data_IF_136367476920
#
_entry.id   IF_136367476920
#
_cell.length_a   1.000
_cell.length_b   1.000
_cell.length_c   1.000
_cell.angle_alpha   90.00
_cell.angle_beta   90.00
_cell.angle_gamma   90.00
#
_symmetry.space_group_name_H-M   'P 1'
#
loop_
_entity.id
_entity.type
_entity.pdbx_description
1 polymer ?
#
# COMPACT_ATOMS: atom_id res chain seq x y z
N UNK A 1 -37.22 13.13 12.39
CA UNK A 1 -36.26 12.34 12.47
C UNK A 1 -36.55 11.50 10.99
N UNK A 2 -35.34 11.89 9.97
CA UNK A 2 -35.41 11.49 8.52
C UNK A 2 -34.56 9.47 8.98
N UNK A 3 -34.72 8.76 8.88
CA UNK A 3 -34.77 7.52 8.52
C UNK A 3 -33.34 7.23 7.62
N UNK A 4 -31.98 7.00 8.53
CA UNK A 4 -30.75 6.69 7.67
C UNK A 4 -30.72 5.78 6.69
N UNK A 5 -30.16 6.43 5.68
CA UNK A 5 -30.05 5.06 4.43
C UNK A 5 -29.40 3.84 4.68
N UNK A 6 -30.05 2.62 4.61
CA UNK A 6 -28.93 1.72 4.55
C UNK A 6 -27.71 1.71 3.85
N UNK A 7 -26.70 1.55 4.26
CA UNK A 7 -25.65 1.55 2.72
C UNK A 7 -25.84 0.38 2.14
N UNK A 8 -26.53 1.15 0.59
CA UNK A 8 -26.55 0.40 -0.76
C UNK A 8 -25.46 -0.99 -0.72
N UNK A 9 -25.69 -2.22 -0.55
CA UNK A 9 -24.71 -3.24 -1.00
C UNK A 9 -24.25 -2.64 -2.36
N UNK A 10 -22.97 -2.46 -1.78
CA UNK A 10 -22.34 -2.08 -3.05
C UNK A 10 -21.59 -3.67 -3.54
N UNK A 11 -22.21 -4.08 -4.68
CA UNK A 11 -21.60 -5.55 -5.28
C UNK A 11 -19.82 -4.89 -6.00
N UNK A 12 -18.90 -4.96 -5.51
CA UNK A 12 -17.85 -4.91 -6.13
C UNK A 12 -17.59 -6.11 -6.94
N UNK A 13 -17.58 -6.30 -8.36
CA UNK A 13 -17.65 -6.61 -9.11
C UNK A 13 -16.69 -8.20 -9.18
N UNK A 14 -16.26 -9.24 -9.06
CA UNK A 14 -14.91 -10.26 -8.81
C UNK A 14 -14.29 -9.67 -10.54
N UNK A 15 -12.86 -8.71 -9.56
CA UNK A 15 -12.26 -9.01 -10.61
C UNK A 15 -11.33 -9.65 -11.44
N UNK A 16 -10.93 -9.00 -13.22
CA UNK A 16 -10.25 -10.24 -13.88
C UNK A 16 -9.39 -11.10 -13.05
N UNK A 17 -9.99 -12.30 -13.07
CA UNK A 17 -8.52 -13.30 -12.59
C UNK A 17 -7.85 -13.45 -14.28
N UNK A 18 -6.42 -13.61 -13.34
CA UNK A 18 -5.34 -13.69 -14.43
C UNK A 18 -5.53 -15.20 -14.49
N UNK A 19 -4.95 -16.26 -15.77
CA UNK A 19 -4.92 -17.49 -16.46
C UNK A 19 -2.82 -17.67 -15.96
N UNK A 20 -2.53 -18.56 -15.69
CA UNK A 20 -1.13 -19.02 -15.01
C UNK A 20 -0.03 -18.65 -16.24
N UNK A 21 -0.29 -18.20 -17.60
CA UNK A 21 0.73 -17.57 -17.95
C UNK A 21 0.63 -16.39 -17.98
N UNK A 22 -0.04 -15.93 -17.41
CA UNK A 22 -0.76 -14.40 -17.19
C UNK A 22 0.15 -13.95 -16.31
N UNK A 23 0.04 -14.34 -14.84
CA UNK A 23 0.69 -14.42 -13.63
C UNK A 23 2.37 -14.76 -13.58
N UNK A 24 2.62 -15.56 -14.98
CA UNK A 24 4.03 -15.92 -14.70
C UNK A 24 4.85 -14.38 -15.82
N UNK A 25 4.10 -14.23 -16.34
CA UNK A 25 4.42 -12.86 -17.78
C UNK A 25 4.80 -11.66 -17.00
N UNK A 26 3.65 -11.34 -16.19
CA UNK A 26 3.46 -10.31 -15.17
C UNK A 26 4.51 -10.17 -14.21
N UNK A 27 5.07 -11.62 -13.53
CA UNK A 27 5.97 -11.40 -12.71
C UNK A 27 7.62 -11.67 -13.25
N UNK A 28 7.75 -11.68 -14.55
CA UNK A 28 9.23 -11.80 -15.39
C UNK A 28 9.30 -10.44 -15.84
N UNK A 29 8.38 -9.11 -15.40
CA UNK A 29 8.86 -7.87 -15.82
C UNK A 29 9.50 -7.20 -15.46
N UNK A 30 10.38 -6.33 -15.69
CA UNK A 30 11.40 -5.17 -14.98
C UNK A 30 10.52 -4.62 -13.98
N UNK A 31 10.81 -4.78 -12.59
CA UNK A 31 10.02 -3.66 -11.30
C UNK A 31 11.30 -2.34 -11.78
N UNK A 32 11.97 -2.35 -12.55
CA UNK A 32 12.69 -0.85 -12.77
C UNK A 32 11.82 0.15 -13.22
N UNK A 33 11.83 1.43 -12.32
CA UNK A 33 11.48 2.68 -12.43
C UNK A 33 11.82 3.17 -13.93
N UNK A 34 11.31 3.49 -15.26
CA UNK A 34 11.68 4.31 -15.79
C UNK A 34 12.72 5.46 -15.58
N UNK A 35 13.83 5.77 -15.92
CA UNK A 35 14.63 6.50 -15.00
C UNK A 35 14.54 8.02 -15.72
N UNK A 36 13.79 8.52 -14.66
CA UNK A 36 13.34 10.05 -14.91
C UNK A 36 14.63 11.02 -14.65
N UNK A 37 15.74 10.59 -15.71
CA UNK A 37 17.00 11.67 -15.98
C UNK A 37 16.22 13.09 -15.67
N UNK A 38 15.12 13.40 -15.22
CA UNK A 38 14.96 14.76 -15.63
C UNK A 38 14.69 15.24 -13.92
N UNK A 39 15.36 16.54 -13.76
CA UNK A 39 15.22 17.49 -12.98
C UNK A 39 14.27 18.44 -12.81
N UNK A 40 13.50 18.80 -11.63
CA UNK A 40 12.23 19.90 -11.01
C UNK A 40 12.25 21.14 -11.86
N UNK A 41 13.43 21.09 -12.81
CA UNK A 41 13.56 22.41 -13.60
C UNK A 41 13.41 21.92 -15.15
N UNK A 42 13.05 21.15 -15.71
CA UNK A 42 12.70 20.63 -16.78
C UNK A 42 10.95 20.68 -16.98
N UNK A 43 10.28 20.85 -16.11
CA UNK A 43 9.01 20.83 -15.73
C UNK A 43 8.24 23.00 -15.53
N UNK A 44 9.47 23.31 -15.56
CA UNK A 44 8.77 24.38 -15.56
C UNK A 44 8.59 24.89 -17.04
N UNK A 45 7.51 25.83 -17.64
CA UNK A 45 7.01 26.43 -18.47
C UNK A 45 7.99 26.84 -19.00
N UNK A 46 7.75 26.61 -20.60
CA UNK A 46 9.09 27.33 -21.70
C UNK A 46 8.32 27.85 -22.76
N UNK A 47 6.97 27.49 -22.99
CA UNK A 47 6.42 27.38 -23.93
C UNK A 47 6.21 26.96 -25.15
N UNK A 48 7.79 26.28 -25.15
CA UNK A 48 7.89 25.30 -26.50
C UNK A 48 7.09 23.81 -26.85
N UNK A 49 6.79 24.20 -28.22
CA UNK A 49 5.91 22.45 -28.71
C UNK A 49 7.27 21.05 -28.09
N UNK A 50 8.11 21.58 -28.50
CA UNK A 50 8.97 20.39 -27.96
C UNK A 50 9.06 19.98 -26.00
N UNK A 51 8.88 21.41 -25.02
CA UNK A 51 8.37 21.02 -24.03
C UNK A 51 6.63 20.28 -23.66
N UNK A 52 5.74 20.55 -24.89
CA UNK A 52 4.59 20.26 -24.86
C UNK A 52 4.15 18.53 -24.68
N UNK A 53 5.43 18.14 -25.97
CA UNK A 53 5.29 16.71 -26.68
C UNK A 53 6.61 15.83 -25.33
N UNK A 54 7.52 16.18 -24.88
CA UNK A 54 7.77 16.16 -23.94
C UNK A 54 6.96 15.26 -22.46
N UNK A 55 6.10 16.46 -22.23
CA UNK A 55 4.95 16.62 -20.88
C UNK A 55 4.12 15.38 -21.46
N UNK A 56 3.59 15.20 -22.75
CA UNK A 56 3.00 14.44 -23.12
C UNK A 56 3.73 12.92 -22.87
N UNK A 57 4.77 12.44 -23.43
CA UNK A 57 5.66 11.48 -23.03
C UNK A 57 5.78 10.83 -21.75
N UNK A 58 6.10 11.55 -20.64
CA UNK A 58 6.11 11.68 -19.42
C UNK A 58 4.53 11.42 -18.27
N UNK A 59 3.82 11.88 -19.23
CA UNK A 59 2.76 11.87 -18.60
C UNK A 59 1.98 10.41 -18.90
N UNK A 60 2.22 10.00 -20.32
CA UNK A 60 2.17 8.69 -20.84
C UNK A 60 2.64 7.45 -20.21
N UNK A 61 3.85 7.55 -19.91
CA UNK A 61 4.46 6.56 -19.07
C UNK A 61 3.85 6.74 -17.81
N UNK A 62 3.92 7.74 -17.24
CA UNK A 62 3.12 7.61 -15.67
C UNK A 62 2.22 6.60 -16.40
N UNK A 63 1.22 7.07 -16.90
CA UNK A 63 -0.14 6.14 -16.37
C UNK A 63 -0.04 4.91 -16.92
N UNK A 64 0.74 4.36 -17.65
CA UNK A 64 1.18 3.41 -18.04
C UNK A 64 1.75 2.37 -16.89
N UNK A 65 2.63 2.72 -15.96
CA UNK A 65 3.18 2.24 -14.88
C UNK A 65 2.28 2.66 -13.86
N UNK A 66 1.13 3.34 -13.71
CA UNK A 66 -0.08 3.50 -12.15
C UNK A 66 -1.21 2.35 -12.72
N UNK A 67 -1.35 2.07 -14.20
CA UNK A 67 -2.23 0.78 -15.06
C UNK A 67 -1.46 -0.50 -14.68
N UNK A 68 -0.24 -0.63 -13.99
CA UNK A 68 0.54 -2.25 -13.95
C UNK A 68 -0.21 -2.42 -13.01
N UNK A 69 -0.73 -3.71 -13.57
CA UNK A 69 -0.62 -4.71 -12.26
C UNK A 69 -0.10 -5.24 -11.70
N UNK A 70 -0.14 -5.50 -10.18
CA UNK A 70 1.18 -5.87 -9.14
C UNK A 70 0.62 -7.32 -8.47
N UNK A 71 1.40 -8.53 -9.19
CA UNK A 71 1.23 -9.55 -9.18
C UNK A 71 2.35 -10.15 -8.09
N UNK A 72 1.64 -10.63 -6.93
CA UNK A 72 2.70 -11.08 -6.13
C UNK A 72 2.34 -12.48 -5.73
N UNK A 73 3.05 -13.02 -5.33
CA UNK A 73 3.03 -14.57 -4.78
C UNK A 73 3.06 -14.90 -3.34
N UNK A 74 1.39 -15.51 -3.43
CA UNK A 74 1.11 -15.54 -1.84
C UNK A 74 2.44 -16.02 -1.16
N UNK A 75 2.92 -17.15 -1.20
CA UNK A 75 4.06 -17.87 -0.54
C UNK A 75 5.04 -16.75 -0.07
N UNK A 76 4.95 -15.29 -0.41
CA UNK A 76 6.17 -14.40 -0.42
C UNK A 76 5.45 -13.36 0.71
N UNK A 77 4.32 -13.39 0.56
CA UNK A 77 3.41 -12.84 1.89
C UNK A 77 3.55 -13.30 2.86
N UNK A 78 3.56 -12.18 4.21
CA UNK A 78 2.95 -12.67 5.27
C UNK A 78 1.64 -12.61 5.69
N UNK A 79 0.77 -13.99 6.08
CA UNK A 79 -0.45 -13.41 6.59
C UNK A 79 -0.10 -12.40 7.78
N UNK A 80 -1.50 -11.58 8.23
CA UNK A 80 -1.76 -11.19 8.95
C UNK A 80 -3.22 -10.77 9.04
N UNK A 81 -3.65 -10.34 10.88
CA UNK A 81 -5.23 -10.27 10.60
C UNK A 81 -5.59 -8.86 11.28
N UNK A 82 -6.04 -7.91 11.02
CA UNK A 82 -6.46 -6.75 11.55
C UNK A 82 -7.36 -7.09 12.77
N UNK A 83 -6.97 -6.20 14.20
CA UNK A 83 -7.97 -6.98 15.58
C UNK A 83 -8.57 -5.56 15.74
N UNK A 84 -9.53 -5.00 15.84
CA UNK A 84 -10.41 -3.50 15.76
C UNK A 84 -10.83 -3.02 16.87
N UNK A 85 -10.93 -4.33 17.89
CA UNK A 85 -10.74 -4.19 19.76
C UNK A 85 -9.62 -3.48 19.87
N UNK A 86 -8.41 -3.94 19.43
CA UNK A 86 -7.23 -3.97 20.35
C UNK A 86 -6.26 -2.80 19.47
N UNK A 87 -6.82 -2.55 18.05
CA UNK A 87 -6.46 -1.34 17.21
C UNK A 87 -4.73 -1.69 16.33
N UNK A 88 -4.16 -2.68 16.49
CA UNK A 88 -3.26 -3.38 16.01
C UNK A 88 -3.32 -4.26 14.71
N UNK A 89 -2.53 -4.72 14.12
CA UNK A 89 -2.40 -5.98 13.18
C UNK A 89 -1.55 -7.06 13.72
N UNK A 90 -2.55 -8.21 13.75
CA UNK A 90 -1.55 -9.28 14.31
C UNK A 90 -0.79 -10.20 13.04
N UNK A 91 0.25 -10.73 13.26
CA UNK A 91 1.26 -11.74 12.48
C UNK A 91 0.45 -12.81 12.48
N UNK A 92 -0.10 -13.88 11.47
CA UNK A 92 -0.34 -15.11 11.64
C UNK A 92 0.36 -15.81 11.46
N UNK A 93 1.48 -15.69 10.77
CA UNK A 93 2.79 -16.04 9.51
C UNK A 93 3.94 -15.91 10.01
N UNK A 94 4.96 -16.72 9.87
CA UNK A 94 6.28 -16.24 10.40
C UNK A 94 6.95 -15.23 9.29
N UNK A 95 7.09 -13.90 10.23
CA UNK A 95 8.39 -12.83 9.83
C UNK A 95 9.36 -13.35 9.31
N UNK A 96 10.00 -12.70 8.06
CA UNK A 96 11.54 -13.41 7.67
C UNK A 96 12.28 -12.26 8.46
N UNK A 97 13.57 -12.50 8.16
CA UNK A 97 14.57 -11.28 8.58
C UNK A 97 14.83 -9.76 8.16
N UNK A 98 13.70 -9.62 6.91
CA UNK A 98 13.15 -8.25 6.70
C UNK A 98 12.56 -7.27 7.48
N UNK A 99 12.22 -8.13 8.81
CA UNK A 99 11.08 -7.26 9.64
C UNK A 99 11.86 -6.88 11.02
N UNK A 100 13.07 -6.25 10.54
CA UNK A 100 13.85 -5.58 11.90
C UNK A 100 13.43 -4.20 12.56
N UNK A 101 12.44 -2.95 11.00
CA UNK A 101 12.58 -2.37 11.18
C UNK A 101 11.02 -1.66 11.46
N UNK A 102 10.37 -2.92 11.70
CA UNK A 102 8.76 -2.57 11.80
C UNK A 102 7.67 -3.72 12.81
N UNK A 103 6.59 -3.18 13.24
CA UNK A 103 6.37 -3.69 14.43
C UNK A 103 7.39 -4.49 15.40
N UNK A 104 6.44 -5.03 16.81
CA UNK A 104 7.13 -4.94 17.80
C UNK A 104 6.37 -6.47 18.16
N UNK A 105 6.98 -6.72 19.52
CA UNK A 105 6.63 -8.53 20.11
C UNK A 105 6.00 -7.80 21.21
N UNK A 106 4.70 -8.83 21.53
CA UNK A 106 3.86 -8.15 22.94
C UNK A 106 3.76 -9.88 22.94
N UNK A 107 3.65 -10.26 24.20
CA UNK A 107 3.61 -11.85 24.46
C UNK A 107 3.70 -12.82 23.44
N UNK A 108 4.84 -12.82 23.14
CA UNK A 108 5.75 -13.74 22.17
C UNK A 108 4.55 -13.70 20.70
N UNK A 109 4.30 -12.77 20.22
CA UNK A 109 3.59 -12.57 19.09
C UNK A 109 3.99 -11.59 18.36
N UNK A 110 4.06 -11.42 17.22
CA UNK A 110 4.34 -10.00 16.56
C UNK A 110 3.42 -9.16 15.77
N UNK A 111 3.35 -7.84 16.32
CA UNK A 111 2.09 -7.49 16.09
C UNK A 111 2.31 -5.85 15.57
N UNK A 112 1.69 -5.26 14.79
CA UNK A 112 2.01 -3.88 13.72
C UNK A 112 1.66 -3.12 13.97
N UNK A 113 1.55 -1.58 14.08
CA UNK A 113 0.51 -0.87 13.85
C UNK A 113 0.10 -0.28 13.20
N UNK A 114 -1.07 0.32 12.58
CA UNK A 114 -1.94 0.39 11.36
C UNK A 114 -1.53 0.98 10.34
N UNK A 115 -0.53 2.09 10.42
CA UNK A 115 0.53 2.92 10.02
C UNK A 115 1.67 1.56 9.02
N UNK A 116 2.29 1.23 9.86
CA UNK A 116 3.20 -0.54 9.49
C UNK A 116 2.37 -1.16 8.68
N UNK A 117 1.48 -1.72 8.51
CA UNK A 117 0.54 -2.48 8.30
C UNK A 117 0.08 -2.36 7.04
N UNK A 118 -0.25 -0.52 6.78
CA UNK A 118 -0.48 -0.35 5.92
C UNK A 118 0.32 -0.27 5.14
N UNK A 119 1.40 0.20 5.58
CA UNK A 119 2.63 0.19 4.43
C UNK A 119 3.33 -0.91 3.63
N UNK A 120 3.22 -1.60 5.00
CA UNK A 120 3.38 -3.16 4.42
C UNK A 120 2.64 -3.48 3.25
N UNK A 121 1.25 -3.45 3.15
CA UNK A 121 0.48 -3.84 2.41
C UNK A 121 0.41 -3.06 0.97
N UNK A 122 0.75 -1.99 1.29
CA UNK A 122 1.35 -1.50 -0.30
C UNK A 122 2.31 -1.88 -1.53
N UNK A 123 2.93 -1.97 -0.08
CA UNK A 123 4.60 -2.82 -0.69
C UNK A 123 4.62 -4.16 -0.81
N UNK A 124 3.01 -4.68 -0.65
CA UNK A 124 3.18 -6.12 -1.61
C UNK A 124 4.10 -7.18 -0.09
N UNK A 125 4.23 -7.01 0.47
CA UNK A 125 5.10 -7.58 1.74
C UNK A 125 3.71 -8.66 2.68
N UNK A 126 2.64 -8.06 3.01
CA UNK A 126 1.92 -8.61 3.46
C UNK A 126 0.43 -8.93 2.98
N UNK A 127 -0.35 -9.93 3.19
CA UNK A 127 -1.87 -10.19 3.40
C UNK A 127 -2.85 -9.89 4.21
N UNK A 128 -3.25 -9.33 4.24
CA UNK A 128 -4.15 -8.34 5.32
C UNK A 128 -5.42 -9.03 5.51
N UNK A 129 -5.92 -9.16 6.45
CA UNK A 129 -6.99 -10.07 6.33
C UNK A 129 -8.18 -9.36 7.55
N UNK A 130 -9.38 -9.71 7.92
CA UNK A 130 -10.08 -9.57 8.93
C UNK A 130 -11.32 -10.05 8.58
N UNK A 131 -11.61 -10.20 9.94
CA UNK A 131 -12.83 -11.49 10.29
C UNK A 131 -12.38 -12.92 9.15
N UNK A 132 -11.60 -13.49 8.80
CA UNK A 132 -10.96 -14.24 7.67
C UNK A 132 -11.48 -13.98 6.30
N UNK A 133 -11.59 -12.77 5.33
CA UNK A 133 -11.65 -12.17 4.41
C UNK A 133 -10.46 -11.33 4.01
N UNK A 134 -9.52 -11.64 2.78
CA UNK A 134 -8.17 -10.53 2.90
C UNK A 134 -9.14 -9.15 2.11
N UNK A 135 -8.24 -8.27 2.96
CA UNK A 135 -8.54 -7.01 2.85
C UNK A 135 -7.96 -5.99 1.09
N UNK A 136 -8.78 -5.85 0.05
CA UNK A 136 -8.10 -5.50 -0.67
C UNK A 136 -7.54 -4.17 0.18
N UNK A 137 -6.24 -3.22 -0.82
CA UNK A 137 -5.68 -2.00 -0.37
C UNK A 137 -6.50 -0.98 0.05
N UNK A 138 -8.01 -0.41 -0.90
CA UNK A 138 -9.06 0.30 -0.43
C UNK A 138 -9.34 -0.01 0.61
N UNK A 139 -9.88 -1.29 0.72
CA UNK A 139 -10.71 -1.08 2.10
C UNK A 139 -9.70 -1.33 3.44
N UNK A 140 -8.52 -1.56 3.61
CA UNK A 140 -7.65 -1.30 4.55
C UNK A 140 -6.96 0.30 4.81
N UNK A 141 -7.31 1.03 3.59
CA UNK A 141 -7.49 2.59 3.72
C UNK A 141 -8.58 2.99 4.77
N UNK A 142 -9.47 2.34 4.35
CA UNK A 142 -10.90 2.89 5.52
C UNK A 142 -10.93 2.41 6.38
N UNK A 143 -10.41 1.05 6.71
CA UNK A 143 -10.41 0.79 8.14
C UNK A 143 -9.56 0.63 9.39
N UNK A 144 -8.19 0.81 8.65
CA UNK A 144 -7.15 1.36 9.35
C UNK A 144 -7.12 2.94 9.36
N UNK A 145 -7.69 3.40 8.59
CA UNK A 145 -7.60 5.24 8.58
C UNK A 145 -8.54 5.96 9.46
N UNK A 146 -8.73 5.90 10.73
CA UNK A 146 -10.22 6.53 11.50
C UNK A 146 -9.26 7.60 12.07
N UNK A 147 -10.26 8.22 12.83
CA UNK A 147 -9.85 9.57 13.38
C UNK A 147 -9.59 9.00 14.59
N UNK A 148 -10.13 8.06 15.14
CA UNK A 148 -9.13 7.27 16.42
C UNK A 148 -8.17 6.81 16.64
N UNK A 149 -8.00 6.47 15.18
CA UNK A 149 -6.72 5.54 15.04
C UNK A 149 -5.20 5.85 14.53
N UNK A 150 -5.53 6.80 13.32
CA UNK A 150 -4.49 7.07 12.44
C UNK A 150 -4.95 8.08 11.49
N UNK A 151 -4.56 9.31 11.21
CA UNK A 151 -5.11 10.33 10.53
C UNK A 151 -4.06 9.96 8.96
N UNK A 152 -5.25 10.39 7.82
CA UNK A 152 -4.11 9.79 6.21
C UNK A 152 -3.39 10.85 6.16
N UNK A 153 -2.96 12.39 7.10
CA UNK A 153 -1.81 13.02 7.24
C UNK A 153 -0.97 12.42 7.65
N UNK A 154 -0.88 11.77 8.69
CA UNK A 154 0.10 11.20 9.38
C UNK A 154 0.45 10.13 8.50
N UNK A 155 -0.49 9.13 7.80
CA UNK A 155 0.03 8.02 7.26
C UNK A 155 0.89 8.82 6.07
N UNK A 156 0.57 9.62 5.08
CA UNK A 156 0.87 10.47 4.13
C UNK A 156 2.52 10.60 4.74
N UNK A 157 2.57 11.44 6.05
CA UNK A 157 4.44 11.49 6.75
C UNK A 157 4.79 10.22 7.11
N UNK A 158 4.19 9.52 7.74
CA UNK A 158 4.60 8.14 7.93
C UNK A 158 5.49 7.23 6.42
N UNK A 159 4.77 7.23 5.84
CA UNK A 159 5.37 6.42 4.17
C UNK A 159 6.14 7.44 3.63
N UNK A 160 5.97 8.05 3.57
CA UNK A 160 7.17 9.11 2.58
C UNK A 160 8.77 9.04 3.49
N UNK A 161 8.16 8.97 4.59
CA UNK A 161 9.83 9.02 5.41
C UNK A 161 10.61 7.51 5.64
N UNK A 162 9.33 6.52 5.20
CA UNK A 162 10.05 5.01 5.47
C UNK A 162 10.62 5.19 3.90
N UNK A 163 10.02 5.72 2.67
CA UNK A 163 10.31 5.41 1.08
C UNK A 163 11.91 6.64 1.32
N UNK A 164 12.36 7.52 1.93
CA UNK A 164 13.39 7.88 1.97
C UNK A 164 14.42 7.04 2.72
N UNK A 165 14.01 5.84 3.19
CA UNK A 165 15.08 4.95 4.51
C UNK A 165 15.24 5.30 5.34
N UNK A 166 14.31 6.32 6.23
CA UNK A 166 14.06 6.63 7.50
C UNK A 166 13.40 5.47 8.50
N UNK A 167 13.74 5.07 9.86
CA UNK A 167 12.86 4.28 10.80
C UNK A 167 12.58 4.93 11.57
N UNK A 168 10.72 5.19 11.33
CA UNK A 168 9.80 5.63 11.86
C UNK A 168 9.26 4.77 13.09
N UNK A 169 9.03 5.20 14.19
CA UNK A 169 8.38 4.63 15.34
C UNK A 169 7.57 5.71 15.48
N UNK A 170 6.65 4.90 16.84
CA UNK A 170 5.54 5.69 17.19
C UNK A 170 6.37 6.62 18.88
N UNK A 171 6.26 7.99 19.29
CA UNK A 171 6.40 8.52 20.05
C UNK A 171 5.78 7.55 21.43
N UNK A 172 6.30 7.80 22.14
CA UNK A 172 5.56 6.56 23.80
C UNK A 172 5.99 7.98 24.74
N UNK A 173 5.20 8.35 25.39
CA UNK A 173 5.04 9.61 26.49
C UNK A 173 5.35 8.35 27.66
N UNK A 174 6.40 8.52 28.32
CA UNK A 174 6.95 7.73 29.09
C UNK A 174 6.83 8.14 30.48
#
# INVERSE_FOLDING_TARGET
MEPESEPASVEVPAGRVLSASELRAARSRSQKLPQRSHGPKDFLPDGSEAQAERLRLCRQELWQLLAEERVERLGSLVAAEWRPEEGFVELTSPAGKFWQTMGYSEEGRQRLHPEEALYLLECGSIQLFYQDLPLSIQEAYQLLLTEDTLSFLQYQVFSHLKRLGYVVRRFQLR
#
